data_IF_179721157064
#
_entry.id   IF_179721157064
#
_cell.length_a   1.000
_cell.length_b   1.000
_cell.length_c   1.000
_cell.angle_alpha   90.00
_cell.angle_beta   90.00
_cell.angle_gamma   90.00
#
_symmetry.space_group_name_H-M   'P 1'
#
loop_
_entity.id
_entity.type
_entity.pdbx_description
1 polymer ?
#
# COMPACT_ATOMS: atom_id res chain seq x y z
N UNK A 1 -16.61 8.85 2.28
CA UNK A 1 -16.31 9.78 1.35
C UNK A 1 -15.50 10.87 1.48
N UNK A 2 -14.85 11.71 2.72
CA UNK A 2 -13.84 12.25 2.89
C UNK A 2 -12.20 11.39 2.06
N UNK A 3 -12.19 10.38 2.78
CA UNK A 3 -11.13 9.36 1.79
C UNK A 3 -11.23 9.79 0.33
N UNK A 4 -12.46 9.01 -0.42
CA UNK A 4 -12.23 8.78 -1.96
C UNK A 4 -12.27 10.09 -2.61
N UNK A 5 -13.08 11.28 -2.16
CA UNK A 5 -12.85 12.67 -2.90
C UNK A 5 -12.22 12.93 -2.69
N UNK A 6 -10.84 13.08 -1.56
CA UNK A 6 -9.54 13.64 -1.50
C UNK A 6 -8.67 13.06 -1.68
N UNK A 7 -8.56 11.82 -2.45
CA UNK A 7 -8.04 11.05 -3.25
C UNK A 7 -7.79 10.83 -5.18
N UNK A 8 -9.30 11.12 -5.02
CA UNK A 8 -9.65 11.65 -6.41
C UNK A 8 -9.28 13.23 -7.10
N UNK A 9 -9.24 14.00 -5.76
CA UNK A 9 -8.74 15.62 -6.49
C UNK A 9 -6.82 14.88 -6.18
N UNK A 10 -6.54 14.14 -5.56
CA UNK A 10 -5.03 14.21 -5.85
C UNK A 10 -4.75 13.43 -7.02
N UNK A 11 -5.62 12.33 -7.35
CA UNK A 11 -5.36 11.54 -8.52
C UNK A 11 -5.25 13.01 -9.82
N UNK A 12 -6.46 13.30 -10.11
CA UNK A 12 -6.62 14.70 -10.89
C UNK A 12 -5.09 15.74 -10.94
N UNK A 13 -4.44 15.64 -9.79
CA UNK A 13 -3.42 16.69 -10.28
C UNK A 13 -2.24 15.72 -10.59
N UNK A 14 -1.87 14.68 -10.26
CA UNK A 14 -0.60 13.92 -9.90
C UNK A 14 -1.01 13.28 -11.37
N UNK A 15 -2.67 12.66 -12.10
CA UNK A 15 -2.51 11.86 -12.91
C UNK A 15 -1.64 10.74 -13.12
N UNK A 16 -2.40 9.63 -12.34
CA UNK A 16 -1.28 8.06 -11.90
C UNK A 16 -1.72 7.62 -12.66
N UNK A 17 -1.38 6.54 -12.94
CA UNK A 17 -1.66 5.07 -13.90
C UNK A 17 -2.76 4.13 -13.50
N UNK A 18 -2.64 4.07 -12.06
CA UNK A 18 -3.35 3.28 -11.39
C UNK A 18 -3.52 3.69 -9.63
N UNK A 19 -4.36 3.42 -8.68
CA UNK A 19 -4.43 3.54 -7.29
C UNK A 19 -4.43 2.37 -6.71
N UNK A 20 -3.51 2.32 -5.78
CA UNK A 20 -3.53 1.34 -5.01
C UNK A 20 -4.30 1.44 -3.51
N UNK A 21 -5.20 0.77 -3.10
CA UNK A 21 -5.94 1.25 -1.70
C UNK A 21 -5.61 -0.32 -0.85
N UNK A 22 -4.96 0.34 0.02
CA UNK A 22 -3.81 -0.68 1.41
C UNK A 22 -4.18 -0.35 2.50
N UNK A 23 -3.65 -1.17 3.28
CA UNK A 23 -3.75 -1.07 4.77
C UNK A 23 -5.04 -1.34 5.24
N UNK A 24 -5.01 -1.20 6.53
CA UNK A 24 -6.08 -1.64 7.97
C UNK A 24 -7.53 -1.10 7.38
N UNK A 25 -7.51 0.14 6.93
CA UNK A 25 -9.11 0.84 6.69
C UNK A 25 -9.28 0.67 5.50
N UNK A 26 -8.74 0.39 4.66
CA UNK A 26 -8.59 -0.69 3.36
C UNK A 26 -9.75 -2.03 3.25
N UNK A 27 -9.61 -2.25 4.53
CA UNK A 27 -10.64 -3.77 4.74
C UNK A 27 -12.77 -3.37 4.67
N UNK A 28 -12.42 -1.22 4.81
CA UNK A 28 -14.15 -1.10 4.53
C UNK A 28 -14.71 -1.61 3.29
N UNK A 29 -15.65 -2.40 3.35
CA UNK A 29 -16.36 -2.39 2.24
C UNK A 29 -16.76 -1.46 1.49
N UNK A 30 -16.84 -0.47 2.00
CA UNK A 30 -18.04 0.73 1.64
C UNK A 30 -16.87 1.42 0.72
N UNK A 31 -15.82 1.42 1.33
CA UNK A 31 -14.57 2.66 1.05
C UNK A 31 -14.06 1.88 -0.30
N UNK A 32 -14.34 0.29 -0.36
CA UNK A 32 -13.65 -0.38 -1.86
C UNK A 32 -14.54 -0.17 -2.76
N UNK A 33 -16.05 -0.37 -2.51
CA UNK A 33 -16.74 0.07 -3.02
C UNK A 33 -16.79 1.44 -4.17
N UNK A 34 -16.80 2.59 -3.18
CA UNK A 34 -16.28 3.69 -3.81
C UNK A 34 -15.42 4.04 -4.22
N UNK A 35 -14.12 3.66 -4.01
CA UNK A 35 -12.96 3.62 -4.81
C UNK A 35 -13.11 3.37 -6.09
N UNK A 36 -13.14 2.23 -5.94
CA UNK A 36 -13.90 1.38 -7.56
C UNK A 36 -14.46 2.32 -8.78
N UNK A 37 -16.11 2.27 -8.07
CA UNK A 37 -16.97 3.46 -8.83
C UNK A 37 -16.38 4.81 -9.08
N UNK A 38 -15.89 5.56 -8.11
CA UNK A 38 -14.37 6.72 -8.52
C UNK A 38 -13.44 6.45 -9.58
N UNK A 39 -13.01 5.57 -9.14
CA UNK A 39 -12.22 5.42 -10.43
C UNK A 39 -12.80 4.87 -11.92
N UNK A 40 -13.28 4.06 -12.05
CA UNK A 40 -13.97 3.87 -13.38
C UNK A 40 -14.65 5.29 -14.10
N UNK A 41 -15.17 5.89 -13.21
CA UNK A 41 -15.65 7.45 -13.16
C UNK A 41 -14.90 8.19 -14.12
N UNK A 42 -13.59 7.81 -13.59
CA UNK A 42 -12.68 8.82 -13.78
C UNK A 42 -10.97 7.82 -15.03
N UNK A 43 -11.58 6.93 -15.23
CA UNK A 43 -10.83 6.55 -15.57
C UNK A 43 -9.60 5.82 -15.37
N UNK A 44 -9.58 5.49 -14.34
CA UNK A 44 -8.43 5.18 -13.54
C UNK A 44 -8.44 3.77 -13.14
N UNK A 45 -7.58 2.84 -12.93
CA UNK A 45 -7.66 1.81 -12.57
C UNK A 45 -7.39 1.39 -10.74
N UNK A 46 -8.29 0.81 -10.32
CA UNK A 46 -8.44 1.06 -8.98
C UNK A 46 -7.82 -0.90 -8.28
N UNK A 47 -7.02 -0.58 -7.95
CA UNK A 47 -6.25 -2.41 -7.11
C UNK A 47 -6.40 -2.30 -5.65
N UNK A 48 -7.14 -3.20 -5.61
CA UNK A 48 -7.66 -3.69 -3.90
C UNK A 48 -6.79 -5.06 -3.73
N UNK A 49 -6.24 -5.19 -2.81
CA UNK A 49 -5.88 -6.50 -2.25
C UNK A 49 -6.90 -7.41 -1.56
N UNK A 50 -7.13 -8.69 -1.69
CA UNK A 50 -7.65 -9.54 -0.84
C UNK A 50 -8.00 -8.83 0.37
N UNK A 51 -9.23 -9.13 1.26
CA UNK A 51 -8.95 -8.65 2.91
C UNK A 51 -8.10 -9.41 3.76
N UNK A 52 -7.40 -10.56 3.77
CA UNK A 52 -6.35 -11.01 4.16
C UNK A 52 -4.91 -10.41 3.91
N UNK A 53 -4.78 -10.07 3.02
CA UNK A 53 -3.19 -9.21 2.97
C UNK A 53 -4.16 -7.38 3.22
N UNK A 54 -4.78 -6.89 3.73
CA UNK A 54 -5.21 -5.54 4.39
C UNK A 54 -4.73 -5.55 5.84
N UNK A 55 -4.55 -6.51 6.23
CA UNK A 55 -3.59 -6.48 7.75
C UNK A 55 -2.51 -6.69 7.90
N UNK A 56 -1.50 -6.62 8.50
CA UNK A 56 -0.10 -6.99 8.92
C UNK A 56 -0.10 -8.85 8.65
N UNK A 57 0.82 -8.96 7.86
CA UNK A 57 0.88 -10.59 7.59
C UNK A 57 2.31 -10.61 6.78
N UNK A 58 2.73 -12.04 7.37
CA UNK A 58 4.31 -12.10 7.03
C UNK A 58 4.34 -12.58 5.50
N UNK A 59 3.47 -12.46 4.80
CA UNK A 59 3.81 -12.11 2.99
C UNK A 59 4.12 -10.73 2.30
N UNK A 60 3.85 -10.08 3.11
CA UNK A 60 4.60 -8.53 2.68
C UNK A 60 5.58 -8.36 3.14
N UNK A 61 6.05 -8.87 4.46
CA UNK A 61 7.30 -8.66 5.03
C UNK A 61 8.05 -9.60 3.98
N UNK A 62 8.02 -11.00 3.74
CA UNK A 62 8.45 -12.00 2.98
C UNK A 62 8.76 -11.21 1.54
N UNK A 63 8.19 -10.68 1.10
CA UNK A 63 8.25 -9.90 0.19
C UNK A 63 8.83 -8.69 -0.09
N UNK A 64 8.73 -8.35 0.79
CA UNK A 64 9.84 -6.62 1.11
C UNK A 64 11.19 -7.13 1.61
N UNK A 65 11.54 -8.06 2.19
CA UNK A 65 12.68 -8.84 2.76
C UNK A 65 13.35 -9.30 1.15
N UNK A 66 12.93 -9.94 0.61
CA UNK A 66 12.93 -10.61 -1.13
C UNK A 66 13.81 -9.38 -2.07
N UNK A 67 12.85 -8.05 -1.98
CA UNK A 67 13.13 -6.90 -2.99
C UNK A 67 14.73 -6.84 -2.50
N UNK A 68 14.46 -6.02 -0.87
CA UNK A 68 16.11 -5.62 -0.25
C UNK A 68 16.34 -6.33 -0.26
N UNK A 69 16.42 -7.75 -0.53
CA UNK A 69 17.90 -8.80 0.02
C UNK A 69 18.28 -8.91 -1.96
N UNK A 70 18.43 -8.40 -3.02
CA UNK A 70 18.74 -7.76 -4.05
C UNK A 70 20.07 -6.89 -4.15
N UNK A 71 19.94 -6.32 -2.92
CA UNK A 71 21.13 -5.47 -3.06
C UNK A 71 22.41 -6.07 -1.49
N UNK A 72 23.05 -6.40 -1.76
CA UNK A 72 24.24 -6.78 -0.15
C UNK A 72 23.96 -6.22 0.63
N UNK A 73 24.22 -4.33 0.19
CA UNK A 73 24.57 -2.80 1.01
C UNK A 73 23.13 -3.38 2.20
N UNK A 74 21.85 -3.84 2.08
CA UNK A 74 20.74 -4.09 2.79
C UNK A 74 20.66 -5.35 4.00
N UNK A 75 22.35 -5.75 3.67
CA UNK A 75 22.30 -7.02 4.96
C UNK A 75 23.04 -6.33 6.10
N UNK A 76 22.59 -6.52 7.19
CA UNK A 76 23.06 -6.38 8.61
C UNK A 76 23.32 -7.80 8.72
N UNK A 77 24.30 -7.46 10.02
CA UNK A 77 24.57 -8.78 11.24
C UNK A 77 23.86 -9.17 11.77
N UNK A 78 23.30 -10.31 11.75
CA UNK A 78 21.76 -10.46 12.84
C UNK A 78 21.90 -10.70 14.64
N UNK A 79 23.52 -9.86 15.18
CA UNK A 79 23.66 -10.18 16.36
C UNK A 79 23.48 -8.55 16.22
N UNK A 80 23.35 -7.57 15.23
CA UNK A 80 23.47 -6.46 15.63
C UNK A 80 21.90 -5.70 15.43
N UNK A 81 21.05 -6.95 14.68
CA UNK A 81 19.91 -6.26 14.53
C UNK A 81 19.05 -5.69 15.78
N UNK A 82 18.12 -4.86 16.11
CA UNK A 82 17.29 -4.42 17.17
C UNK A 82 16.33 -4.07 16.42
N UNK A 83 15.38 -4.14 17.31
CA UNK A 83 13.66 -3.51 16.81
C UNK A 83 13.63 -2.11 17.06
N UNK A 84 13.61 -1.25 16.19
CA UNK A 84 13.34 0.20 15.89
C UNK A 84 12.21 0.62 15.18
N UNK A 85 10.81 0.92 15.97
CA UNK A 85 9.56 1.30 15.95
C UNK A 85 9.76 2.37 15.10
N UNK A 86 10.28 3.44 14.95
CA UNK A 86 10.15 4.61 13.83
C UNK A 86 11.41 4.55 12.77
N UNK A 87 11.89 3.15 12.45
CA UNK A 87 12.23 3.08 11.34
C UNK A 87 12.08 3.64 9.90
N UNK A 88 12.58 4.49 9.30
CA UNK A 88 12.21 5.31 7.99
C UNK A 88 12.38 4.20 7.08
N UNK A 89 11.12 4.32 6.38
CA UNK A 89 11.13 3.20 5.36
C UNK A 89 11.93 4.49 3.71
N UNK A 90 12.79 4.47 3.72
CA UNK A 90 13.30 4.78 2.38
C UNK A 90 13.34 4.09 1.17
#
# INVERSE_FOLDING_TARGET
DVLVRKTMRAAKRVKPASIVLAGGVAANIELRARMRAAGETEGIDVFVPPLTYSLDNAAMIAAAGYFRAQDEKNFVDPLDLAADSNLDIV
#
